data_IF_441860896629
#
_entry.id   IF_441860896629
#
_cell.length_a   1.000
_cell.length_b   1.000
_cell.length_c   1.000
_cell.angle_alpha   90.00
_cell.angle_beta   90.00
_cell.angle_gamma   90.00
#
_symmetry.space_group_name_H-M   'P 1'
#
loop_
_entity.id
_entity.type
_entity.pdbx_description
1 polymer ?
#
# COMPACT_ATOMS: atom_id res chain seq x y z
N UNK A 1 -40.90 3.64 -8.10
CA UNK A 1 -39.78 4.89 -7.33
C UNK A 1 -38.47 4.08 -6.71
N UNK A 2 -38.72 3.49 -5.94
CA UNK A 2 -37.91 2.65 -4.98
C UNK A 2 -36.54 1.95 -5.53
N UNK A 3 -37.46 1.35 -6.62
CA UNK A 3 -36.20 0.31 -7.65
C UNK A 3 -35.07 1.24 -8.24
N UNK A 4 -35.56 2.21 -8.68
CA UNK A 4 -34.67 3.14 -9.25
C UNK A 4 -33.66 3.62 -8.69
N UNK A 5 -33.87 3.50 -7.10
CA UNK A 5 -32.83 4.14 -6.16
C UNK A 5 -31.92 2.82 -5.87
N UNK A 6 -33.09 2.35 -5.86
CA UNK A 6 -31.90 0.91 -5.50
C UNK A 6 -30.53 0.36 -6.84
N UNK A 7 -31.28 0.22 -7.58
CA UNK A 7 -30.35 0.07 -8.91
C UNK A 7 -29.38 1.58 -9.06
N UNK A 8 -29.47 2.20 -8.50
CA UNK A 8 -28.94 4.14 -8.43
C UNK A 8 -27.59 3.75 -7.19
N UNK A 9 -28.15 2.60 -6.42
CA UNK A 9 -26.71 2.63 -5.45
C UNK A 9 -25.97 1.30 -5.41
N UNK A 10 -26.36 0.33 -5.70
CA UNK A 10 -25.84 -1.10 -6.60
C UNK A 10 -24.31 -0.68 -7.69
N UNK A 11 -24.88 0.54 -8.76
CA UNK A 11 -24.02 0.85 -9.60
C UNK A 11 -22.89 2.15 -9.06
N UNK A 12 -22.96 2.38 -8.08
CA UNK A 12 -22.44 2.90 -7.05
C UNK A 12 -21.42 2.50 -6.57
N UNK A 13 -21.78 1.33 -5.86
CA UNK A 13 -21.50 0.29 -4.84
C UNK A 13 -20.30 -0.20 -5.76
N UNK A 14 -21.14 -0.71 -7.41
CA UNK A 14 -20.13 -1.56 -8.19
C UNK A 14 -18.76 -0.68 -8.24
N UNK A 15 -18.97 0.94 -8.86
CA UNK A 15 -18.06 1.83 -9.37
C UNK A 15 -17.12 1.79 -8.39
N UNK A 16 -17.42 1.84 -6.85
CA UNK A 16 -16.45 1.93 -5.33
C UNK A 16 -15.81 0.75 -5.65
N UNK A 17 -16.54 -0.39 -6.14
CA UNK A 17 -15.62 -1.38 -5.45
C UNK A 17 -14.66 -2.24 -6.91
N UNK A 18 -14.66 -1.48 -8.42
CA UNK A 18 -14.26 -1.53 -9.07
C UNK A 18 -13.08 -0.33 -9.11
N UNK A 19 -13.00 0.73 -8.47
CA UNK A 19 -12.10 1.68 -8.43
C UNK A 19 -11.43 1.13 -6.97
N UNK A 20 -11.28 0.84 -5.94
CA UNK A 20 -10.69 -0.07 -5.04
C UNK A 20 -9.68 -1.10 -5.65
N UNK A 21 -10.68 -1.99 -6.22
CA UNK A 21 -9.86 -3.17 -7.08
C UNK A 21 -8.53 -2.66 -7.62
N UNK A 22 -8.92 -1.19 -8.63
CA UNK A 22 -7.82 -0.47 -9.38
C UNK A 22 -6.72 0.03 -8.61
N UNK A 23 -6.95 0.20 -6.88
CA UNK A 23 -6.01 1.13 -6.61
C UNK A 23 -4.57 0.04 -6.57
N UNK A 24 -3.59 0.47 -6.41
CA UNK A 24 -2.06 -0.12 -6.37
C UNK A 24 -2.12 -0.91 -5.50
N UNK A 25 -2.32 -2.06 -4.78
CA UNK A 25 -1.75 -2.72 -3.54
C UNK A 25 -0.75 -2.67 -3.11
N UNK A 26 0.49 -1.86 -3.69
CA UNK A 26 1.89 -2.25 -3.75
C UNK A 26 2.88 -1.23 -3.72
N UNK A 27 3.45 -0.50 -3.12
CA UNK A 27 4.42 0.64 -2.85
C UNK A 27 5.86 0.04 -3.01
N UNK A 28 6.45 0.78 -3.84
CA UNK A 28 7.88 -0.07 -3.77
C UNK A 28 9.10 0.82 -2.98
N UNK A 29 9.79 0.52 -2.85
CA UNK A 29 10.79 0.31 -2.15
C UNK A 29 12.07 1.61 -3.08
N UNK A 30 11.58 2.86 -2.96
CA UNK A 30 12.89 3.73 -4.02
C UNK A 30 13.86 4.35 -2.90
N UNK A 31 14.48 5.12 -3.18
CA UNK A 31 15.79 6.04 -2.26
C UNK A 31 14.77 6.83 -1.64
N UNK A 32 14.18 7.91 -2.60
CA UNK A 32 12.74 9.16 -2.28
C UNK A 32 11.84 8.47 -0.72
N UNK A 33 11.38 7.40 -1.26
CA UNK A 33 10.61 6.60 0.06
C UNK A 33 11.22 6.30 1.53
N UNK A 34 12.34 5.75 1.08
CA UNK A 34 13.60 5.37 2.31
C UNK A 34 13.90 7.09 3.43
N UNK A 35 14.23 7.67 2.56
CA UNK A 35 14.80 9.22 3.11
C UNK A 35 13.08 9.71 3.74
N UNK A 36 12.33 9.33 3.07
CA UNK A 36 10.53 10.16 3.75
C UNK A 36 10.54 9.23 4.83
N UNK A 37 11.03 8.07 5.16
CA UNK A 37 10.74 7.33 6.37
C UNK A 37 11.83 7.67 7.57
N UNK A 38 13.02 8.44 6.97
CA UNK A 38 13.83 8.51 8.19
C UNK A 38 15.23 7.64 7.78
N UNK A 39 15.81 6.71 6.58
CA UNK A 39 16.11 6.17 6.74
C UNK A 39 17.56 6.40 5.64
N UNK A 40 18.88 6.27 6.43
CA UNK A 40 19.58 6.90 5.11
C UNK A 40 20.04 6.10 3.79
N UNK A 41 19.49 5.15 4.09
CA UNK A 41 19.86 4.25 2.59
C UNK A 41 18.64 3.53 2.31
N UNK A 42 18.29 2.96 1.65
CA UNK A 42 16.98 1.86 0.87
C UNK A 42 17.38 0.39 1.65
N UNK A 43 18.43 0.07 1.57
CA UNK A 43 18.79 -1.65 2.55
C UNK A 43 18.60 -1.18 4.01
N UNK A 44 18.82 -0.03 4.78
CA UNK A 44 18.40 0.41 6.35
C UNK A 44 16.60 -0.13 6.32
N UNK A 45 16.14 0.35 5.59
CA UNK A 45 14.66 0.71 5.28
C UNK A 45 14.31 -0.84 5.08
N UNK A 46 14.66 -2.00 3.93
CA UNK A 46 13.99 -3.18 3.80
C UNK A 46 14.53 -4.01 4.70
N UNK A 47 15.73 -3.86 5.67
CA UNK A 47 16.18 -4.69 6.94
C UNK A 47 15.10 -4.10 8.05
N UNK A 48 14.84 -3.25 8.03
CA UNK A 48 13.80 -2.99 9.38
C UNK A 48 12.10 -3.46 8.98
N UNK A 49 11.68 -3.69 7.46
CA UNK A 49 10.33 -4.29 6.94
C UNK A 49 10.69 -5.56 7.18
N UNK A 50 11.75 -6.35 6.76
CA UNK A 50 11.84 -7.78 6.86
C UNK A 50 11.69 -8.22 8.49
N UNK A 51 12.29 -7.24 9.14
CA UNK A 51 11.85 -7.66 10.68
C UNK A 51 10.42 -7.54 11.63
N UNK A 52 10.10 -6.72 10.67
CA UNK A 52 8.51 -5.88 11.25
C UNK A 52 7.17 -5.97 10.49
N UNK A 53 7.63 -6.54 9.32
CA UNK A 53 6.30 -6.44 8.72
C UNK A 53 5.93 -7.95 8.80
N UNK A 54 5.16 -8.28 8.54
CA UNK A 54 4.44 -9.41 7.87
C UNK A 54 5.30 -10.16 6.74
N UNK A 55 5.53 -11.51 6.23
CA UNK A 55 6.18 -11.88 4.84
C UNK A 55 5.31 -11.54 3.75
N UNK A 56 3.99 -11.58 3.65
CA UNK A 56 3.09 -10.82 2.93
C UNK A 56 2.86 -9.37 3.17
N UNK A 57 3.45 -9.02 3.77
CA UNK A 57 3.42 -7.28 3.71
C UNK A 57 4.54 -6.91 2.99
N UNK A 58 5.44 -7.10 2.48
CA UNK A 58 7.03 -6.74 1.89
C UNK A 58 7.54 -7.90 1.36
N UNK A 59 7.55 -8.11 -0.08
CA UNK A 59 7.72 -8.75 -1.12
C UNK A 59 8.84 -8.29 -2.04
N UNK A 60 9.62 -9.14 -2.72
CA UNK A 60 10.24 -9.27 -4.15
C UNK A 60 9.71 -9.12 -5.30
N UNK A 61 9.75 -8.43 -6.14
CA UNK A 61 9.03 -8.59 -7.31
C UNK A 61 9.90 -7.83 -8.04
N UNK A 62 10.51 -8.61 -9.08
CA UNK A 62 11.83 -9.05 -10.24
C UNK A 62 13.01 -7.98 -9.16
N UNK A 63 13.81 -6.83 -9.58
CA UNK A 63 14.88 -5.87 -9.16
C UNK A 63 14.32 -4.91 -7.97
N UNK A 64 13.18 -4.96 -7.56
CA UNK A 64 12.56 -3.92 -6.50
C UNK A 64 11.84 -4.41 -5.46
N UNK A 65 11.65 -3.80 -4.13
CA UNK A 65 11.03 -4.24 -3.04
C UNK A 65 9.67 -3.72 -3.15
N UNK A 66 8.76 -3.97 -2.33
CA UNK A 66 8.11 -3.49 -2.32
C UNK A 66 6.81 -4.02 -1.08
N UNK A 67 6.63 -2.65 -0.77
CA UNK A 67 5.05 -2.55 0.56
C UNK A 67 3.74 -2.84 0.21
N UNK A 68 3.00 -3.33 1.23
CA UNK A 68 1.74 -3.41 0.87
C UNK A 68 1.03 -2.15 1.26
N UNK A 69 0.42 -1.24 0.85
CA UNK A 69 -0.45 -0.15 1.08
C UNK A 69 -0.15 -0.25 2.51
N UNK A 70 -1.41 -1.43 3.19
CA UNK A 70 -1.88 -1.35 4.40
C UNK A 70 -0.78 -1.29 5.52
N UNK A 71 0.66 -1.73 4.96
CA UNK A 71 1.54 -1.57 6.38
C UNK A 71 2.39 -0.23 6.27
N UNK A 72 2.08 0.76 5.29
CA UNK A 72 2.54 1.65 4.95
C UNK A 72 2.26 3.02 6.54
N UNK A 73 1.33 3.30 6.97
CA UNK A 73 1.20 3.90 8.21
C UNK A 73 1.87 3.24 9.24
N UNK A 74 2.57 2.08 9.57
CA UNK A 74 3.47 1.11 10.39
C UNK A 74 4.54 1.75 9.87
N UNK A 75 5.39 1.49 8.47
CA UNK A 75 6.67 2.21 8.52
C UNK A 75 6.84 3.74 8.43
N UNK A 76 5.98 4.55 8.40
CA UNK A 76 6.06 6.19 7.87
C UNK A 76 5.72 6.60 9.28
N UNK A 77 5.48 6.21 10.60
CA UNK A 77 5.02 6.43 12.21
C UNK A 77 6.55 6.73 13.07
N UNK A 78 7.70 5.87 12.21
CA UNK A 78 8.57 5.51 12.95
C UNK A 78 9.66 6.67 12.35
N UNK A 79 9.58 7.16 11.10
CA UNK A 79 10.09 8.61 10.71
C UNK A 79 10.13 9.92 11.24
N UNK A 80 9.56 9.69 12.72
CA UNK A 80 9.54 11.02 13.75
C UNK A 80 9.76 10.72 14.65
#
# INVERSE_FOLDING_TARGET
>A
MLDKKFQELNEKLDTILVLHRSLPQWYPITREFATECGYKTIDGLRKWCYNNLNPEDFVKRGKLWYINIRSLPIVKIKAF
#
